data_IF_699161762435
#
_entry.id   IF_699161762435
#
_cell.length_a   1.000
_cell.length_b   1.000
_cell.length_c   1.000
_cell.angle_alpha   90.00
_cell.angle_beta   90.00
_cell.angle_gamma   90.00
#
_symmetry.space_group_name_H-M   'P 1'
#
loop_
_entity.id
_entity.type
_entity.pdbx_description
1 polymer ?
#
# COMPACT_ATOMS: atom_id res chain seq x y z
N UNK A 1 -17.99 3.17 -12.81
CA UNK A 1 -16.79 3.86 -13.80
C UNK A 1 -15.85 3.09 -14.22
N UNK A 2 -15.11 3.14 -14.78
CA UNK A 2 -14.23 2.72 -15.23
C UNK A 2 -13.07 2.14 -14.47
N UNK A 3 -12.67 0.39 -14.88
CA UNK A 3 -11.67 0.07 -14.52
C UNK A 3 -10.37 -0.19 -15.79
N UNK A 4 -9.02 0.59 -15.12
CA UNK A 4 -8.16 1.27 -16.01
C UNK A 4 -6.33 0.17 -15.18
N UNK A 5 -5.96 -0.13 -16.58
CA UNK A 5 -4.68 -0.71 -16.28
C UNK A 5 -3.92 0.51 -16.06
N UNK A 6 -2.25 0.17 -15.95
CA UNK A 6 -1.51 1.42 -15.78
C UNK A 6 -0.83 2.10 -16.71
N UNK A 7 -1.18 1.63 -18.10
CA UNK A 7 -1.67 2.34 -19.71
C UNK A 7 -2.50 2.95 -19.95
N UNK A 8 -3.73 3.06 -18.72
CA UNK A 8 -4.92 3.80 -19.19
C UNK A 8 -5.90 2.82 -19.94
N UNK A 9 -5.57 1.77 -20.04
CA UNK A 9 -6.44 0.98 -21.15
C UNK A 9 -7.51 0.16 -20.16
N UNK A 10 -8.64 0.66 -20.67
CA UNK A 10 -10.24 -0.23 -19.86
C UNK A 10 -10.42 -1.62 -19.94
N UNK A 11 -10.50 -2.02 -18.72
CA UNK A 11 -10.63 -3.79 -18.33
C UNK A 11 -11.60 -3.62 -18.42
N UNK A 12 -12.34 -3.12 -17.48
CA UNK A 12 -13.90 -3.50 -17.32
C UNK A 12 -14.32 -2.44 -16.27
N UNK A 13 -15.60 -2.40 -15.96
CA UNK A 13 -16.33 -1.39 -15.12
C UNK A 13 -16.56 -1.89 -13.54
N UNK A 14 -16.25 -0.62 -12.44
CA UNK A 14 -16.41 -1.10 -11.21
C UNK A 14 -18.14 -0.10 -10.73
N UNK A 15 -18.81 -0.88 -9.78
CA UNK A 15 -19.79 -0.36 -8.96
C UNK A 15 -19.59 0.59 -8.17
N UNK A 16 -18.57 0.77 -7.32
CA UNK A 16 -17.99 1.92 -6.72
C UNK A 16 -16.51 1.94 -6.11
N UNK A 17 -15.87 2.51 -6.27
CA UNK A 17 -14.51 2.55 -5.59
C UNK A 17 -14.53 2.25 -4.29
N UNK A 18 -15.40 2.56 -3.25
CA UNK A 18 -15.33 2.29 -1.92
C UNK A 18 -15.47 1.12 -2.02
N UNK A 19 -15.92 0.26 -2.47
CA UNK A 19 -16.23 -1.55 -2.82
C UNK A 19 -14.68 -1.96 -2.48
N UNK A 20 -13.57 -1.02 -3.41
CA UNK A 20 -12.61 -1.91 -3.89
C UNK A 20 -11.24 -1.36 -2.36
N UNK A 21 -10.54 -2.07 -2.39
CA UNK A 21 -9.19 -2.12 -1.09
C UNK A 21 -7.64 -2.07 -1.70
N UNK A 22 -7.17 -1.25 -1.74
CA UNK A 22 -5.67 -1.17 -2.18
C UNK A 22 -4.94 -2.97 -2.32
N UNK A 23 -4.29 -3.78 -3.06
CA UNK A 23 -3.67 -4.77 -3.44
C UNK A 23 -4.74 -6.06 -3.22
N UNK A 24 -5.85 -5.90 -3.75
CA UNK A 24 -6.71 -6.44 -3.61
C UNK A 24 -7.13 -7.34 -5.10
N UNK A 25 -7.24 -8.43 -5.12
CA UNK A 25 -7.07 -9.49 -6.32
C UNK A 25 -8.17 -9.67 -6.45
N UNK A 26 -9.29 -10.52 -5.71
CA UNK A 26 -10.56 -10.50 -6.25
C UNK A 26 -11.50 -10.20 -6.83
N UNK A 27 -12.72 -10.26 -7.23
CA UNK A 27 -13.94 -9.86 -7.31
C UNK A 27 -13.82 -8.55 -8.08
N UNK A 28 -12.54 -8.68 -9.28
CA UNK A 28 -12.54 -6.88 -10.05
C UNK A 28 -13.07 -6.91 -11.58
N UNK A 29 -13.56 -9.07 -11.88
CA UNK A 29 -14.98 -8.72 -12.63
C UNK A 29 -13.95 -8.37 -13.94
N UNK A 30 -12.46 -8.89 -13.92
CA UNK A 30 -11.82 -8.50 -14.94
C UNK A 30 -10.92 -10.13 -15.16
N UNK A 31 -10.86 -11.02 -14.84
CA UNK A 31 -10.28 -12.19 -15.11
C UNK A 31 -10.17 -12.68 -16.44
N UNK A 32 -9.12 -13.18 -16.55
CA UNK A 32 -9.11 -13.60 -18.43
C UNK A 32 -8.84 -12.52 -19.10
N UNK A 33 -8.83 -11.25 -18.69
CA UNK A 33 -8.16 -10.30 -19.94
C UNK A 33 -6.47 -9.95 -19.70
N UNK A 34 -6.12 -10.15 -20.60
CA UNK A 34 -4.56 -10.67 -21.18
C UNK A 34 -4.27 -9.60 -21.70
N UNK A 35 -2.91 -8.92 -21.28
CA UNK A 35 -2.04 -7.63 -21.92
C UNK A 35 -1.71 -7.83 -23.72
N UNK A 36 -2.44 -7.52 -24.47
CA UNK A 36 -2.06 -7.53 -25.46
C UNK A 36 -0.67 -6.90 -25.54
N UNK A 37 0.09 -8.71 -26.43
CA UNK A 37 1.72 -8.08 -26.74
C UNK A 37 2.46 -8.88 -25.32
N UNK A 38 2.07 -9.06 -24.60
CA UNK A 38 2.85 -9.26 -23.65
C UNK A 38 3.52 -10.82 -24.30
N UNK A 39 5.08 -10.85 -23.69
CA UNK A 39 5.63 -12.10 -23.85
C UNK A 39 4.82 -13.36 -23.01
N UNK A 40 4.97 -14.45 -23.77
CA UNK A 40 4.52 -16.10 -22.87
C UNK A 40 5.91 -15.62 -21.83
N UNK A 41 5.33 -15.44 -20.53
CA UNK A 41 5.86 -15.76 -19.49
C UNK A 41 5.03 -15.11 -18.11
N UNK A 42 6.33 -14.88 -16.95
CA UNK A 42 4.94 -14.75 -15.34
C UNK A 42 4.03 -13.58 -15.90
N UNK A 43 3.87 -12.68 -16.62
CA UNK A 43 3.28 -11.75 -16.37
C UNK A 43 1.94 -11.57 -17.46
N UNK A 44 1.93 -12.74 -18.65
CA UNK A 44 0.55 -12.89 -19.41
C UNK A 44 -0.55 -13.37 -18.20
N UNK A 45 -0.20 -14.15 -16.95
CA UNK A 45 -1.29 -15.25 -16.06
C UNK A 45 -1.29 -14.74 -15.09
N UNK A 46 -0.24 -13.30 -14.81
CA UNK A 46 -0.21 -12.83 -13.35
C UNK A 46 -1.64 -12.24 -12.97
N UNK A 47 -1.76 -12.44 -11.63
CA UNK A 47 -3.14 -11.62 -11.14
C UNK A 47 -3.27 -10.05 -11.20
N UNK A 48 -4.08 -9.55 -11.27
CA UNK A 48 -4.75 -8.46 -11.09
C UNK A 48 -4.52 -7.79 -9.62
N UNK A 49 -4.27 -6.61 -9.47
CA UNK A 49 -4.33 -6.05 -8.16
C UNK A 49 -4.60 -4.52 -8.12
N UNK A 50 -5.56 -4.19 -7.21
CA UNK A 50 -5.88 -2.70 -6.65
C UNK A 50 -4.93 -1.90 -6.71
N UNK A 51 -4.27 -0.96 -7.53
CA UNK A 51 -2.96 -0.28 -7.14
C UNK A 51 -3.66 1.24 -6.95
N UNK A 52 -4.38 1.88 -7.22
CA UNK A 52 -4.86 3.25 -7.28
C UNK A 52 -6.78 3.40 -7.16
N UNK A 53 -6.77 4.13 -6.46
CA UNK A 53 -8.14 5.03 -6.49
C UNK A 53 -7.96 6.36 -7.17
N UNK A 54 -8.75 6.45 -8.35
CA UNK A 54 -8.29 7.93 -8.66
C UNK A 54 -9.92 8.57 -8.67
N UNK A 55 -10.41 9.09 -7.40
CA UNK A 55 -11.34 9.85 -6.86
C UNK A 55 -12.14 10.81 -7.82
N UNK A 56 -11.25 11.43 -8.37
CA UNK A 56 -11.72 12.84 -9.44
C UNK A 56 -12.22 12.07 -10.50
N UNK A 57 -11.45 11.51 -11.20
CA UNK A 57 -12.31 11.15 -12.26
C UNK A 57 -12.77 9.31 -12.50
N UNK A 58 -13.53 8.89 -10.52
CA UNK A 58 -14.53 7.65 -10.21
C UNK A 58 -13.58 6.31 -11.01
N UNK A 59 -12.31 6.14 -11.72
CA UNK A 59 -11.78 5.88 -12.27
C UNK A 59 -10.59 4.44 -10.94
N UNK A 60 -10.66 3.42 -11.10
CA UNK A 60 -10.06 2.47 -10.49
C UNK A 60 -9.13 1.83 -11.35
N UNK A 61 -7.71 1.92 -10.59
CA UNK A 61 -6.48 1.58 -11.31
C UNK A 61 -5.66 0.02 -10.85
N UNK A 62 -5.72 -0.83 -12.24
CA UNK A 62 -4.96 -2.08 -11.16
C UNK A 62 -4.24 -2.02 -12.17
N UNK A 63 -2.97 -3.25 -11.67
CA UNK A 63 -2.23 -3.59 -12.18
C UNK A 63 -1.49 -5.10 -12.37
N UNK A 64 -0.91 -5.64 -13.40
CA UNK A 64 -0.53 -6.77 -13.18
C UNK A 64 0.96 -7.53 -12.22
N UNK A 65 0.32 -8.28 -11.77
CA UNK A 65 1.21 -8.99 -10.65
C UNK A 65 2.01 -8.14 -9.88
N UNK A 66 1.95 -9.21 -8.65
CA UNK A 66 2.17 -8.65 -7.15
C UNK A 66 3.44 -7.74 -6.86
N UNK A 67 4.46 -7.42 -7.75
CA UNK A 67 5.76 -6.86 -7.76
C UNK A 67 5.66 -5.75 -8.31
N UNK A 68 3.98 -5.15 -8.68
CA UNK A 68 4.08 -4.29 -9.84
C UNK A 68 4.72 -3.14 -8.58
N UNK A 69 5.81 -1.94 -8.94
CA UNK A 69 5.96 -1.15 -8.78
C UNK A 69 4.78 -0.05 -8.05
N UNK A 70 3.93 0.41 -8.43
CA UNK A 70 2.99 0.58 -8.10
C UNK A 70 2.01 0.28 -7.30
N UNK A 71 2.22 -0.79 -6.63
CA UNK A 71 2.07 -1.58 -5.28
C UNK A 71 2.94 -1.11 -4.20
N UNK A 72 4.14 -0.54 -4.41
CA UNK A 72 5.45 -0.45 -3.80
C UNK A 72 5.04 0.94 -2.95
N UNK A 73 5.50 1.02 -1.70
CA UNK A 73 6.19 2.63 -1.34
C UNK A 73 6.84 2.56 -0.53
N UNK A 74 7.65 3.54 -0.96
CA UNK A 74 9.45 3.76 -0.17
C UNK A 74 9.24 5.25 0.97
N UNK A 75 7.95 5.41 0.92
CA UNK A 75 7.67 6.62 2.58
C UNK A 75 6.39 6.48 2.60
N UNK A 76 5.95 6.39 4.08
CA UNK A 76 4.79 6.10 4.65
C UNK A 76 4.57 7.46 5.75
N UNK A 77 3.78 7.88 5.68
CA UNK A 77 3.52 9.26 6.25
C UNK A 77 1.82 8.83 7.42
N UNK A 78 2.20 8.83 8.46
CA UNK A 78 1.05 8.75 9.58
C UNK A 78 0.71 10.03 10.27
N UNK A 79 -0.72 10.35 10.76
CA UNK A 79 -0.49 11.19 11.86
C UNK A 79 -1.77 10.10 12.92
N UNK A 80 -2.23 11.01 13.72
CA UNK A 80 -3.12 10.89 15.09
C UNK A 80 -2.33 9.69 16.11
N UNK A 81 -0.91 9.61 15.94
CA UNK A 81 0.16 8.71 16.72
C UNK A 81 -0.31 8.86 17.88
N UNK A 82 -0.19 7.13 18.82
CA UNK A 82 -0.28 6.68 19.86
C UNK A 82 0.60 6.03 20.70
N UNK A 83 1.50 6.65 21.57
CA UNK A 83 2.84 5.81 21.68
C UNK A 83 2.69 5.65 23.11
N UNK A 84 3.12 4.24 23.13
CA UNK A 84 3.05 3.66 24.12
C UNK A 84 3.82 4.11 25.41
N UNK A 85 5.14 4.56 25.25
CA UNK A 85 6.01 5.19 26.07
C UNK A 85 5.18 6.82 26.58
N UNK A 86 4.08 7.36 25.77
CA UNK A 86 3.78 8.55 26.11
C UNK A 86 4.90 9.66 24.96
N UNK A 87 5.57 9.09 24.70
CA UNK A 87 6.26 10.27 23.67
C UNK A 87 6.76 9.05 22.91
N UNK A 88 7.17 10.07 21.51
CA UNK A 88 7.94 9.59 20.46
C UNK A 88 8.94 8.84 20.39
N UNK A 89 9.56 7.28 19.64
CA UNK A 89 10.74 6.98 19.80
C UNK A 89 11.80 7.65 19.30
N UNK A 90 12.74 7.65 20.01
CA UNK A 90 14.50 8.03 19.40
C UNK A 90 14.05 7.60 17.60
N UNK A 91 14.44 8.31 16.77
CA UNK A 91 14.67 8.62 15.44
C UNK A 91 15.81 6.92 14.85
N UNK A 92 15.32 6.44 14.26
CA UNK A 92 16.40 5.13 13.51
C UNK A 92 15.50 3.75 13.05
N UNK A 93 16.35 2.83 13.15
CA UNK A 93 15.81 1.57 12.03
C UNK A 93 14.99 0.63 14.02
N UNK A 94 13.81 0.43 13.09
CA UNK A 94 12.25 -0.30 13.90
C UNK A 94 11.84 -1.28 12.79
N UNK A 95 11.08 -2.26 13.28
CA UNK A 95 10.35 -3.14 12.73
C UNK A 95 8.90 -2.49 12.82
N UNK A 96 8.60 -2.56 11.51
CA UNK A 96 6.84 -1.70 10.98
C UNK A 96 5.66 -2.92 10.21
N UNK A 97 4.69 -2.44 11.12
CA UNK A 97 3.40 -2.99 10.07
C UNK A 97 2.40 -2.05 9.23
N UNK A 98 2.22 -2.17 8.10
CA UNK A 98 1.20 -1.16 7.56
C UNK A 98 -0.15 -1.88 7.00
N UNK A 99 -0.17 -3.12 7.11
CA UNK A 99 -0.83 -4.08 7.07
C UNK A 99 -1.17 -5.49 7.71
N UNK A 100 -2.55 -5.97 8.06
CA UNK A 100 -2.97 -7.19 8.92
C UNK A 100 -2.28 -8.24 8.61
N UNK A 101 -1.39 -8.68 9.39
CA UNK A 101 -0.74 -10.40 9.22
C UNK A 101 0.05 -10.22 8.16
N UNK A 102 0.86 -8.88 7.90
CA UNK A 102 2.01 -8.98 7.09
C UNK A 102 3.40 -8.96 8.47
N UNK A 103 4.33 -9.43 7.93
CA UNK A 103 6.08 -9.53 8.48
C UNK A 103 6.09 -8.33 8.65
N UNK A 104 7.21 -8.30 10.18
CA UNK A 104 7.42 -6.82 10.21
C UNK A 104 8.11 -6.53 9.10
N UNK A 105 8.56 -5.05 8.09
CA UNK A 105 9.52 -4.71 7.45
C UNK A 105 10.34 -3.86 8.22
N UNK A 106 11.96 -4.08 7.73
CA UNK A 106 12.74 -3.09 8.61
C UNK A 106 12.84 -1.56 7.93
N UNK A 107 12.17 -0.46 8.82
CA UNK A 107 12.08 0.91 8.05
C UNK A 107 13.17 1.61 9.40
N UNK A 108 13.40 3.14 8.38
CA UNK A 108 13.73 4.31 9.39
C UNK A 108 12.58 4.73 9.86
N UNK A 109 12.82 5.40 10.96
CA UNK A 109 11.78 6.50 11.49
C UNK A 109 12.68 7.68 11.09
N UNK A 110 11.93 8.35 10.25
CA UNK A 110 12.51 9.59 9.48
C UNK A 110 12.47 10.76 10.77
N UNK A 111 11.12 10.94 10.57
CA UNK A 111 10.44 11.76 11.84
C UNK A 111 9.55 11.49 12.12
N UNK A 112 9.33 12.12 13.50
CA UNK A 112 8.21 11.65 14.56
C UNK A 112 8.31 12.93 16.10
N UNK A 113 7.02 13.16 16.09
CA UNK A 113 6.53 13.52 17.37
C UNK A 113 4.97 12.95 18.07
N UNK A 114 5.04 14.24 19.03
CA UNK A 114 3.48 13.73 19.82
C UNK A 114 1.93 13.03 18.59
N UNK A 115 2.28 13.69 17.43
CA UNK A 115 0.63 13.58 16.65
C UNK A 115 1.33 12.74 14.95
N UNK A 116 2.31 12.60 14.60
CA UNK A 116 2.70 12.40 13.44
C UNK A 116 4.01 11.82 13.58
N UNK A 117 4.23 11.22 12.27
CA UNK A 117 5.56 10.45 12.06
C UNK A 117 5.62 10.20 10.77
N UNK A 118 7.17 9.98 10.33
CA UNK A 118 7.30 9.81 8.86
C UNK A 118 8.27 8.65 8.72
N UNK A 119 7.93 6.98 8.12
CA UNK A 119 8.79 5.74 7.60
C UNK A 119 9.32 6.47 6.29
N UNK A 120 10.64 6.11 6.68
CA UNK A 120 11.37 5.87 5.10
C UNK A 120 11.51 4.20 5.20
N UNK A 121 11.04 3.64 4.36
CA UNK A 121 11.01 2.38 3.72
C UNK A 121 11.72 1.49 2.78
N UNK A 122 12.66 3.18 1.98
CA UNK A 122 13.52 2.42 0.70
C UNK A 122 14.78 1.20 1.02
N UNK A 123 15.03 1.45 2.12
CA UNK A 123 15.36 -0.52 1.95
C UNK A 123 14.51 -1.94 2.13
N UNK A 124 13.50 -1.55 2.33
CA UNK A 124 12.18 -2.52 2.31
C UNK A 124 10.79 -2.11 1.77
N UNK A 125 10.86 -1.70 0.68
CA UNK A 125 9.32 -1.09 0.21
C UNK A 125 8.08 -2.15 0.70
N UNK A 126 7.36 -1.13 1.29
CA UNK A 126 6.12 -1.79 1.50
C UNK A 126 5.10 -1.75 0.46
N UNK A 127 4.31 -3.00 0.93
CA UNK A 127 3.37 -3.17 -0.21
C UNK A 127 1.76 -2.85 -0.04
N UNK A 128 1.28 -2.09 -0.39
CA UNK A 128 -0.05 -1.90 -1.01
C UNK A 128 -0.54 -1.33 0.45
N UNK A 129 0.54 -0.04 0.98
CA UNK A 129 0.16 0.50 1.79
C UNK A 129 -1.16 1.44 1.47
N UNK A 130 -2.21 1.77 2.35
CA UNK A 130 -3.47 2.06 2.28
C UNK A 130 -3.47 3.42 3.31
N UNK A 131 -4.04 4.55 2.45
CA UNK A 131 -4.46 5.53 3.63
C UNK A 131 -5.70 5.17 4.23
N UNK A 132 -5.89 5.85 5.65
CA UNK A 132 -6.86 5.07 6.90
C UNK A 132 -6.60 3.42 7.45
N UNK A 133 -5.72 2.64 7.00
CA UNK A 133 -5.01 2.06 7.76
C UNK A 133 -3.59 2.22 8.70
N UNK A 134 -3.82 1.52 10.00
CA UNK A 134 -2.23 1.97 10.70
C UNK A 134 -1.20 1.56 10.41
N UNK A 135 -0.14 2.35 10.60
CA UNK A 135 1.32 1.82 10.55
C UNK A 135 1.36 1.49 12.12
N UNK A 136 2.82 0.55 12.59
CA UNK A 136 2.52 0.18 13.55
C UNK A 136 3.88 -0.16 13.84
N UNK A 137 4.62 0.36 14.71
CA UNK A 137 6.00 0.41 15.12
C UNK A 137 6.96 -0.58 15.96
N UNK A 138 7.50 -1.42 16.12
CA UNK A 138 8.00 -1.97 17.20
C UNK A 138 9.52 -2.10 16.87
N UNK A 139 10.45 -2.49 18.45
CA UNK A 139 11.30 -2.55 18.91
C UNK A 139 11.44 -3.92 18.94
N UNK A 140 11.80 -4.52 18.25
CA UNK A 140 11.81 -6.59 18.31
C UNK A 140 10.87 -6.68 18.35
N UNK A 141 10.00 -7.59 19.51
CA UNK A 141 8.68 -7.63 19.78
C UNK A 141 7.84 -6.62 20.15
N UNK A 142 8.76 -5.55 21.47
CA UNK A 142 7.77 -4.58 21.54
C UNK A 142 6.96 -3.72 20.79
N UNK A 143 5.30 -3.45 20.92
CA UNK A 143 5.32 -2.93 20.20
C UNK A 143 5.38 -1.20 20.97
N UNK A 144 6.26 -0.39 20.43
CA UNK A 144 6.11 0.71 20.14
C UNK A 144 5.39 2.28 20.53
N UNK A 145 3.73 2.05 19.33
CA UNK A 145 2.77 2.50 19.19
C UNK A 145 2.56 2.58 17.27
N UNK A 146 1.97 3.55 17.10
CA UNK A 146 1.51 3.93 15.65
C UNK A 146 0.54 4.87 15.36
N UNK A 147 0.10 5.18 14.35
CA UNK A 147 -1.16 5.83 13.80
C UNK A 147 -1.38 5.66 12.42
N UNK A 148 -2.38 6.35 11.89
CA UNK A 148 -3.17 6.25 10.82
C UNK A 148 -2.53 6.73 9.39
N UNK A 149 -2.24 6.04 8.77
CA UNK A 149 -1.89 6.00 7.75
C UNK A 149 -2.55 7.40 6.87
N UNK A 150 -1.74 8.48 6.39
CA UNK A 150 -2.16 9.27 5.62
C UNK A 150 -1.84 9.73 3.73
N UNK A 151 -0.38 9.35 4.02
CA UNK A 151 -0.02 9.48 2.66
C UNK A 151 1.33 8.16 2.49
N UNK A 152 1.07 7.97 1.58
CA UNK A 152 2.28 7.06 0.72
C UNK A 152 2.74 7.59 -0.83
N UNK A 153 4.46 7.03 -0.39
CA UNK A 153 4.95 7.18 -2.19
C UNK A 153 6.06 6.51 -2.64
#
# INVERSE_FOLDING_TARGET
>A
GPIVDDRGRKLGQHVRLSFYTLGQRSGLGIGGVKEKGAARGAGEHAPWFVARKDVPHNTLVVVQGHDHPWLLSARVEADQASWVAGHAPALGTYGSKTRYRQPDATTQLAQADSTRFTLDCTAQPQWAVTPGQSAVLYDGEVCLGGGIITAMA
#
